data_IF_848004820310
#
_entry.id   IF_848004820310
#
_cell.length_a   1.000
_cell.length_b   1.000
_cell.length_c   1.000
_cell.angle_alpha   90.00
_cell.angle_beta   90.00
_cell.angle_gamma   90.00
#
_symmetry.space_group_name_H-M   'P 1'
#
loop_
_entity.id
_entity.type
_entity.pdbx_description
1 polymer ?
#
# COMPACT_ATOMS: atom_id res chain seq x y z
N UNK A 1 -19.96 12.66 -23.37
CA UNK A 1 -18.19 12.38 -23.16
C UNK A 1 -18.55 11.99 -21.46
N UNK A 2 -19.10 10.88 -20.78
CA UNK A 2 -18.92 11.33 -19.44
C UNK A 2 -17.38 11.13 -19.03
N UNK A 3 -17.23 11.56 -17.71
CA UNK A 3 -16.20 11.68 -16.81
C UNK A 3 -15.46 10.61 -17.12
N UNK A 4 -14.38 10.45 -16.97
CA UNK A 4 -13.98 8.70 -16.87
C UNK A 4 -14.47 8.73 -16.05
N UNK A 5 -14.75 7.25 -15.38
CA UNK A 5 -15.16 6.64 -14.23
C UNK A 5 -13.87 6.32 -12.93
N UNK A 6 -13.08 7.12 -12.75
CA UNK A 6 -11.57 7.02 -11.82
C UNK A 6 -11.97 6.92 -10.61
N UNK A 7 -13.58 6.81 -9.80
CA UNK A 7 -13.76 6.96 -8.68
C UNK A 7 -13.93 5.72 -7.56
N UNK A 8 -14.12 4.58 -8.79
CA UNK A 8 -13.50 3.35 -7.81
C UNK A 8 -11.76 3.45 -7.64
N UNK A 9 -10.96 3.98 -8.23
CA UNK A 9 -9.40 3.38 -7.99
C UNK A 9 -9.41 4.79 -7.19
N UNK A 10 -10.14 5.92 -7.13
CA UNK A 10 -9.54 6.90 -6.37
C UNK A 10 -10.25 6.83 -4.76
N UNK A 11 -11.20 6.02 -4.44
CA UNK A 11 -11.60 5.19 -3.39
C UNK A 11 -10.81 4.20 -2.75
N UNK A 12 -10.06 3.31 -3.51
CA UNK A 12 -9.00 2.18 -3.72
C UNK A 12 -7.40 2.80 -3.07
N UNK A 13 -7.03 4.06 -3.74
CA UNK A 13 -6.09 4.42 -3.40
C UNK A 13 -5.97 4.98 -1.53
N UNK A 14 -6.89 5.90 -1.68
CA UNK A 14 -7.48 6.73 -0.55
C UNK A 14 -7.63 5.46 0.75
N UNK A 15 -8.34 4.55 0.59
CA UNK A 15 -8.23 3.28 1.52
C UNK A 15 -6.64 2.93 1.88
N UNK A 16 -5.98 2.63 0.79
CA UNK A 16 -5.03 2.35 0.65
C UNK A 16 -3.55 2.78 1.12
N UNK A 17 -3.63 4.24 1.11
CA UNK A 17 -3.48 5.44 1.85
C UNK A 17 -3.67 5.78 3.14
N UNK A 18 -4.87 5.22 3.91
CA UNK A 18 -5.00 4.97 5.07
C UNK A 18 -4.55 4.23 6.08
N UNK A 19 -4.38 2.39 5.05
CA UNK A 19 -3.40 1.44 5.51
C UNK A 19 -1.91 2.05 5.71
N UNK A 20 -1.60 2.67 4.58
CA UNK A 20 0.01 3.25 4.75
C UNK A 20 0.02 3.93 6.08
N UNK A 21 -0.37 5.11 6.54
CA UNK A 21 -0.80 6.20 7.54
C UNK A 21 -0.74 4.95 8.39
N UNK A 22 -1.80 4.02 9.20
CA UNK A 22 -1.84 2.85 10.28
C UNK A 22 -0.66 2.14 10.58
N UNK A 23 -0.06 1.63 9.56
CA UNK A 23 1.76 0.83 9.13
C UNK A 23 2.53 1.59 9.40
N UNK A 24 2.87 3.40 9.62
CA UNK A 24 3.54 4.43 9.93
C UNK A 24 3.14 4.42 11.49
N UNK A 25 2.04 4.81 12.11
CA UNK A 25 1.91 4.55 13.23
C UNK A 25 1.96 3.39 14.17
N UNK A 26 2.39 2.66 13.14
CA UNK A 26 2.38 1.30 14.22
C UNK A 26 0.97 0.04 14.18
N UNK A 27 0.03 0.84 13.64
CA UNK A 27 -0.81 -0.26 14.03
C UNK A 27 -1.08 -1.55 13.02
N UNK A 28 -1.73 -2.35 14.05
CA UNK A 28 -1.80 -4.04 13.63
C UNK A 28 -2.83 -4.32 12.41
N UNK A 29 -3.98 -3.62 11.95
CA UNK A 29 -4.95 -4.19 11.57
C UNK A 29 -4.61 -3.95 9.57
N UNK A 30 -3.96 -3.01 9.31
CA UNK A 30 -3.41 -3.13 7.53
C UNK A 30 -2.74 -4.08 7.36
N UNK A 31 -2.20 -4.78 8.43
CA UNK A 31 -0.95 -5.81 8.19
C UNK A 31 -1.80 -7.38 7.76
N UNK A 32 -1.40 -7.30 6.56
CA UNK A 32 -1.68 -8.94 6.01
C UNK A 32 -1.11 -10.23 6.95
N UNK A 33 -1.60 -11.34 7.04
CA UNK A 33 -1.60 -12.24 7.39
C UNK A 33 -0.38 -12.91 8.22
N UNK A 34 0.42 -12.67 6.62
CA UNK A 34 2.05 -13.21 6.91
C UNK A 34 2.96 -12.25 7.97
N UNK A 35 2.39 -10.77 7.66
CA UNK A 35 2.98 -9.42 8.26
C UNK A 35 2.79 -9.93 9.97
N UNK A 36 1.36 -10.23 9.80
CA UNK A 36 0.67 -10.29 11.84
C UNK A 36 1.38 -11.23 12.41
N UNK A 37 1.77 -12.68 11.34
CA UNK A 37 2.96 -13.77 12.59
C UNK A 37 3.81 -13.23 12.72
N UNK A 38 4.73 -12.35 11.67
CA UNK A 38 6.11 -11.76 12.00
C UNK A 38 6.32 -11.05 13.05
N UNK A 39 5.19 -10.20 12.88
CA UNK A 39 5.07 -9.09 14.43
C UNK A 39 5.12 -10.44 15.64
N UNK A 40 4.03 -11.29 15.43
CA UNK A 40 3.62 -11.93 16.65
C UNK A 40 4.82 -12.41 17.37
N UNK A 41 5.62 -13.52 16.49
CA UNK A 41 6.38 -14.46 16.41
C UNK A 41 7.76 -13.46 17.19
N UNK A 42 8.30 -12.44 16.29
CA UNK A 42 9.54 -11.81 17.03
C UNK A 42 8.83 -11.11 18.06
N UNK A 43 7.81 -10.74 18.70
CA UNK A 43 7.61 -10.46 19.83
C UNK A 43 7.42 -11.43 21.10
N UNK A 44 6.89 -12.45 20.73
CA UNK A 44 7.25 -13.75 21.54
C UNK A 44 8.60 -14.44 21.39
N UNK A 45 9.09 -14.35 20.57
CA UNK A 45 10.64 -14.79 20.58
C UNK A 45 11.27 -13.29 21.56
N UNK A 46 11.09 -12.35 21.65
CA UNK A 46 12.04 -11.39 22.05
C UNK A 46 11.65 -11.45 23.72
N UNK A 47 10.54 -11.42 23.80
CA UNK A 47 10.07 -11.78 25.39
C UNK A 47 10.83 -12.94 26.03
N UNK A 48 10.81 -13.92 24.92
CA UNK A 48 11.26 -15.39 25.56
C UNK A 48 12.67 -15.34 25.82
N UNK A 49 13.62 -14.27 25.04
CA UNK A 49 14.98 -13.94 24.68
C UNK A 49 15.22 -13.15 26.44
N UNK A 50 14.37 -12.21 26.26
CA UNK A 50 14.68 -11.33 27.72
C UNK A 50 14.83 -11.79 28.63
N UNK A 51 13.20 -12.41 29.22
CA UNK A 51 13.15 -13.55 30.26
C UNK A 51 14.93 -14.48 30.52
N UNK A 52 15.16 -14.88 29.39
CA UNK A 52 16.41 -15.91 29.23
C UNK A 52 17.82 -14.56 29.79
N UNK A 53 17.46 -14.21 29.83
CA UNK A 53 18.97 -12.62 30.07
C UNK A 53 19.18 -12.52 28.65
N UNK A 54 18.96 -12.72 27.40
CA UNK A 54 19.18 -13.07 26.16
C UNK A 54 18.88 -11.51 25.86
N UNK A 55 19.50 -10.71 25.06
CA UNK A 55 18.86 -9.42 24.07
C UNK A 55 17.93 -10.00 23.11
N UNK A 56 17.40 -8.60 22.77
CA UNK A 56 16.14 -8.34 21.88
C UNK A 56 16.47 -8.21 20.80
N UNK A 57 17.97 -8.00 20.68
CA UNK A 57 18.13 -7.19 18.98
C UNK A 57 17.73 -7.87 18.04
N UNK A 58 17.59 -9.33 17.49
CA UNK A 58 17.23 -9.90 16.48
C UNK A 58 15.54 -9.49 16.33
N UNK A 59 14.76 -9.76 17.81
CA UNK A 59 13.62 -9.65 17.15
C UNK A 59 13.52 -8.49 16.98
N UNK A 60 14.03 -7.26 17.59
CA UNK A 60 13.41 -5.91 16.79
C UNK A 60 14.24 -5.80 15.32
N UNK A 61 14.80 -6.19 15.25
CA UNK A 61 15.40 -6.34 13.44
C UNK A 61 14.22 -6.61 12.50
N UNK A 62 13.67 -7.92 13.16
CA UNK A 62 12.74 -8.43 12.60
C UNK A 62 11.33 -7.66 12.70
N UNK A 63 11.35 -7.19 13.71
CA UNK A 63 9.97 -6.09 13.97
C UNK A 63 10.48 -5.05 12.55
N UNK A 64 11.10 -4.20 12.34
CA UNK A 64 11.69 -3.54 11.36
C UNK A 64 11.81 -3.61 10.06
N UNK A 65 11.82 -5.11 10.04
CA UNK A 65 12.03 -5.20 8.81
C UNK A 65 10.56 -5.66 8.45
N UNK A 66 9.90 -5.91 9.29
CA UNK A 66 8.21 -6.53 9.15
C UNK A 66 7.48 -5.42 8.65
N UNK A 67 7.50 -4.16 9.11
CA UNK A 67 6.90 -2.99 9.11
C UNK A 67 7.61 -2.63 8.08
N UNK A 68 8.85 -2.26 7.33
CA UNK A 68 9.41 -2.12 6.15
C UNK A 68 8.81 -2.48 5.37
N UNK A 69 8.21 -3.84 4.84
CA UNK A 69 8.19 -5.01 4.07
C UNK A 69 6.43 -4.48 4.11
N UNK A 70 6.05 -4.10 5.19
CA UNK A 70 4.34 -3.63 4.88
C UNK A 70 4.03 -2.15 4.00
N UNK A 71 5.03 -1.27 4.67
CA UNK A 71 5.06 0.10 3.87
C UNK A 71 5.35 -0.10 2.27
N UNK A 72 6.22 -0.86 2.12
CA UNK A 72 6.65 -1.16 0.90
C UNK A 72 5.39 -1.85 -0.04
N UNK A 73 5.10 -2.90 0.08
CA UNK A 73 4.06 -3.60 -0.11
C UNK A 73 2.82 -2.43 -0.62
N UNK A 74 2.46 -1.52 0.45
CA UNK A 74 1.09 -0.75 0.53
C UNK A 74 1.55 0.24 -1.13
N UNK A 75 2.66 0.77 -0.47
CA UNK A 75 3.35 1.72 -1.37
C UNK A 75 3.05 1.39 -2.94
N UNK A 76 3.54 -0.13 -3.31
CA UNK A 76 3.68 -0.62 -4.28
C UNK A 76 1.98 -0.69 -4.99
N UNK A 77 1.29 -1.39 -4.32
CA UNK A 77 -0.01 -1.22 -4.61
C UNK A 77 -0.44 -0.13 -4.79
N UNK A 78 -0.70 1.45 -4.16
CA UNK A 78 -0.80 2.49 -4.46
C UNK A 78 -0.23 2.81 -5.63
N UNK A 79 1.11 2.60 -6.03
CA UNK A 79 1.58 3.23 -7.26
C UNK A 79 1.13 2.31 -8.61
N UNK A 80 0.56 1.01 -8.40
CA UNK A 80 -0.07 0.46 -9.07
C UNK A 80 -1.49 1.15 -9.49
N UNK A 81 -2.42 1.19 -8.18
CA UNK A 81 -3.39 2.08 -9.13
C UNK A 81 -3.44 3.07 -9.53
N UNK A 82 -2.54 3.94 -9.25
CA UNK A 82 -2.19 5.02 -9.29
C UNK A 82 -2.16 5.24 -10.82
N UNK A 83 -0.96 4.00 -11.82
CA UNK A 83 -0.69 3.78 -12.91
C UNK A 83 -2.03 3.31 -13.73
N UNK A 84 -2.71 2.85 -13.60
CA UNK A 84 -4.45 2.13 -13.97
C UNK A 84 -5.13 3.45 -13.87
N UNK A 85 -5.05 4.33 -12.74
CA UNK A 85 -5.52 5.91 -13.13
C UNK A 85 -5.50 6.59 -14.11
N UNK A 86 -4.23 6.70 -14.52
CA UNK A 86 -3.73 7.32 -15.28
C UNK A 86 -3.88 6.70 -16.65
N UNK A 87 -3.81 5.68 -16.94
CA UNK A 87 -4.13 4.28 -18.07
C UNK A 87 -5.66 5.48 -18.54
N UNK A 88 -6.63 4.98 -17.93
CA UNK A 88 -8.10 5.60 -18.26
C UNK A 88 -8.35 6.86 -18.45
N UNK A 89 -7.39 8.01 -18.01
CA UNK A 89 -7.53 9.71 -17.70
C UNK A 89 -7.04 9.57 -19.33
N UNK A 90 -6.24 8.75 -19.50
CA UNK A 90 -5.09 8.94 -20.85
C UNK A 90 -6.04 8.26 -22.50
N UNK A 91 -6.93 7.57 -21.92
CA UNK A 91 -7.75 6.88 -22.59
C UNK A 91 -8.87 7.99 -23.50
N UNK A 92 -9.44 8.22 -22.32
CA UNK A 92 -10.11 9.41 -22.42
C UNK A 92 -9.72 10.67 -23.09
N UNK A 93 -8.58 10.99 -22.57
CA UNK A 93 -8.29 12.32 -23.35
C UNK A 93 -7.82 11.87 -25.11
N UNK A 94 -7.54 10.78 -25.27
CA UNK A 94 -7.30 10.42 -27.07
C UNK A 94 -8.27 10.33 -27.41
N UNK A 95 -9.53 9.64 -26.94
CA UNK A 95 -10.75 9.81 -27.83
C UNK A 95 -11.18 11.25 -27.83
N UNK A 96 -10.96 12.13 -26.75
CA UNK A 96 -11.10 13.57 -26.88
C UNK A 96 -10.55 14.65 -28.18
N UNK A 97 -9.36 13.82 -28.38
CA UNK A 97 -8.30 14.98 -29.03
C UNK A 97 -9.01 13.56 -30.62
N UNK A 98 -9.01 12.57 -30.85
CA UNK A 98 -9.72 11.91 -32.08
C UNK A 98 -11.73 12.51 -32.88
N UNK A 99 -11.97 13.08 -31.40
CA UNK A 99 -13.54 13.52 -31.73
C UNK A 99 -13.06 15.01 -32.12
N UNK A 100 -12.01 15.67 -32.03
CA UNK A 100 -11.31 17.05 -31.98
C UNK A 100 -11.14 17.29 -33.77
N UNK A 101 -10.38 15.59 -34.11
CA UNK A 101 -9.54 15.98 -35.27
C UNK A 101 -10.83 15.67 -36.45
N UNK A 102 -11.94 14.68 -35.91
CA UNK A 102 -13.50 14.55 -36.82
C UNK A 102 -14.34 15.86 -36.96
N UNK A 103 -13.88 16.59 -36.01
CA UNK A 103 -15.24 17.75 -35.89
C UNK A 103 -14.57 19.07 -36.44
N UNK A 104 -13.42 19.14 -37.10
CA UNK A 104 -12.95 20.64 -37.29
C UNK A 104 -12.81 20.07 -38.59
N UNK A 105 -12.93 20.46 -39.48
CA UNK A 105 -13.60 21.03 -40.75
C UNK A 105 -15.03 21.63 -40.76
#
# INVERSE_FOLDING_TARGET
MGKPDTRRLDKAIRETERKLEAVRNQEMWPLNGRERRAVLGAVTSGAYNLHRGNGTARADRRLDTTWQSAETRLIAEITALQVERQRIVNEAAAAKAEKKSSGWW
#
